data_IF_067322967572
#
_entry.id   IF_067322967572
#
_cell.length_a   1.000
_cell.length_b   1.000
_cell.length_c   1.000
_cell.angle_alpha   90.00
_cell.angle_beta   90.00
_cell.angle_gamma   90.00
#
_symmetry.space_group_name_H-M   'P 1'
#
loop_
_entity.id
_entity.type
_entity.pdbx_description
1 polymer ?
#
# COMPACT_ATOMS: atom_id res chain seq x y z
N UNK A 1 -23.19 -6.91 -20.28
CA UNK A 1 -22.74 -8.04 -19.51
C UNK A 1 -21.26 -8.12 -19.68
N UNK A 2 -20.36 -7.86 -18.94
CA UNK A 2 -18.61 -8.54 -19.04
C UNK A 2 -18.43 -9.42 -17.83
N UNK A 3 -17.23 -10.15 -18.21
CA UNK A 3 -16.88 -11.31 -17.68
C UNK A 3 -15.34 -10.95 -17.50
N UNK A 4 -14.82 -11.32 -16.37
CA UNK A 4 -13.61 -11.48 -15.80
C UNK A 4 -13.36 -12.81 -16.81
N UNK A 5 -12.20 -12.89 -17.52
CA UNK A 5 -12.02 -13.99 -18.25
C UNK A 5 -10.40 -14.59 -17.80
N UNK A 6 -9.28 -13.66 -17.35
CA UNK A 6 -8.35 -13.86 -16.75
C UNK A 6 -7.71 -12.65 -16.09
N UNK A 7 -6.95 -12.93 -14.80
CA UNK A 7 -5.91 -12.12 -14.15
C UNK A 7 -4.37 -12.42 -14.45
N UNK A 8 -3.60 -11.66 -14.90
CA UNK A 8 -2.59 -11.98 -15.04
C UNK A 8 -1.62 -11.09 -14.50
N UNK A 9 -0.48 -11.72 -13.64
CA UNK A 9 0.60 -11.35 -12.72
C UNK A 9 1.72 -11.76 -13.75
N UNK A 10 2.67 -10.68 -14.06
CA UNK A 10 4.06 -10.39 -14.70
C UNK A 10 4.93 -11.35 -13.39
N UNK A 11 5.97 -11.98 -13.69
CA UNK A 11 7.17 -12.50 -13.15
C UNK A 11 7.63 -11.76 -12.11
N UNK A 12 7.70 -12.01 -10.71
CA UNK A 12 8.39 -10.98 -10.19
C UNK A 12 10.36 -11.44 -10.45
N UNK A 13 11.19 -10.29 -10.47
CA UNK A 13 12.59 -10.33 -10.23
C UNK A 13 12.95 -10.36 -9.54
N UNK A 14 14.21 -10.49 -9.34
CA UNK A 14 14.86 -10.81 -8.09
C UNK A 14 15.36 -9.08 -7.63
N UNK A 15 15.16 -8.38 -7.72
CA UNK A 15 15.15 -6.85 -7.25
C UNK A 15 14.10 -6.35 -7.22
N UNK A 16 12.53 -7.09 -6.99
CA UNK A 16 11.26 -6.29 -7.15
C UNK A 16 10.57 -7.02 -5.59
N UNK A 17 10.03 -6.35 -5.17
CA UNK A 17 9.41 -7.43 -3.70
C UNK A 17 7.46 -6.84 -3.81
N UNK A 18 7.16 -6.78 -3.03
CA UNK A 18 5.89 -6.46 -2.99
C UNK A 18 5.07 -7.11 -1.41
N UNK A 19 4.46 -6.45 -1.05
CA UNK A 19 3.49 -6.82 0.01
C UNK A 19 2.26 -5.79 0.26
N UNK A 20 1.44 -6.64 1.24
CA UNK A 20 -0.17 -6.47 1.23
C UNK A 20 -0.49 -6.77 2.20
N UNK A 21 -1.16 -5.66 2.88
CA UNK A 21 -1.65 -5.87 5.06
C UNK A 21 -3.11 -5.33 4.64
N UNK A 22 -3.95 -6.04 5.64
CA UNK A 22 -5.31 -5.38 6.08
C UNK A 22 -5.02 -5.15 7.65
N UNK A 23 -5.82 -4.22 8.22
CA UNK A 23 -6.38 -4.01 9.55
C UNK A 23 -7.76 -4.56 9.65
N UNK A 24 -8.02 -5.91 10.13
CA UNK A 24 -8.89 -6.07 10.66
C UNK A 24 -9.35 -6.46 12.30
N UNK A 25 -10.53 -6.04 12.67
CA UNK A 25 -10.55 -6.17 14.58
C UNK A 25 -10.57 -7.42 14.95
N UNK A 26 -11.22 -8.65 14.05
CA UNK A 26 -10.56 -9.98 14.62
C UNK A 26 -9.72 -10.66 13.22
N UNK A 27 -9.26 -12.08 13.79
CA UNK A 27 -8.33 -12.89 12.85
C UNK A 27 -9.03 -13.35 11.62
N UNK A 28 -10.65 -13.81 11.60
CA UNK A 28 -11.45 -14.26 10.82
C UNK A 28 -12.69 -13.37 10.33
N UNK A 29 -13.56 -13.99 9.52
CA UNK A 29 -14.43 -13.72 8.86
C UNK A 29 -15.05 -12.32 8.77
N UNK A 30 -14.12 -11.15 8.68
CA UNK A 30 -14.15 -9.77 9.13
C UNK A 30 -13.68 -9.04 7.83
N UNK A 31 -14.62 -7.51 7.53
CA UNK A 31 -14.61 -6.90 6.52
C UNK A 31 -13.09 -5.91 6.97
N UNK A 32 -12.07 -5.83 6.05
CA UNK A 32 -11.32 -4.88 6.48
C UNK A 32 -11.44 -3.13 6.57
N UNK A 33 -11.05 -3.16 7.64
CA UNK A 33 -11.38 -1.57 7.93
C UNK A 33 -10.20 -0.34 6.91
N UNK A 34 -9.43 -0.85 6.88
CA UNK A 34 -8.30 -0.49 5.88
C UNK A 34 -7.45 -1.28 5.10
N UNK A 35 -6.40 -1.23 3.99
CA UNK A 35 -5.97 -2.36 3.79
C UNK A 35 -4.97 -1.36 3.17
N UNK A 36 -3.61 -1.34 2.29
CA UNK A 36 -2.68 -1.55 1.25
C UNK A 36 -1.55 -2.39 0.88
N UNK A 37 -1.19 -2.05 -0.46
CA UNK A 37 -0.58 -2.96 -0.87
C UNK A 37 0.30 -1.79 -1.35
N UNK A 38 2.11 -2.57 -1.57
CA UNK A 38 2.84 -2.19 -2.25
C UNK A 38 3.77 -3.33 -3.14
N UNK A 39 4.16 -2.46 -4.12
CA UNK A 39 5.29 -3.56 -5.15
C UNK A 39 5.92 -2.18 -5.23
N UNK A 40 7.32 -2.94 -5.03
CA UNK A 40 8.98 -1.68 -5.33
C UNK A 40 10.11 -2.58 -6.34
N UNK A 41 10.22 -1.75 -7.29
CA UNK A 41 11.30 -2.35 -8.03
C UNK A 41 12.48 -1.66 -7.43
N UNK A 42 13.81 -2.02 -7.06
CA UNK A 42 15.44 -1.28 -7.17
C UNK A 42 16.07 -1.60 -8.21
N UNK A 43 17.04 -0.10 -8.23
CA UNK A 43 18.33 0.20 -8.74
C UNK A 43 19.24 -0.11 -7.84
N UNK A 44 20.04 -1.22 -7.46
CA UNK A 44 20.75 -1.32 -6.28
C UNK A 44 19.98 -1.03 -4.97
N UNK A 45 20.45 0.11 -4.07
CA UNK A 45 19.92 0.75 -3.38
C UNK A 45 18.55 1.93 -3.44
N UNK A 46 18.10 2.28 -4.61
CA UNK A 46 17.23 3.33 -4.93
C UNK A 46 16.35 2.55 -5.35
N UNK A 47 14.89 3.36 -5.24
CA UNK A 47 13.97 2.93 -6.12
C UNK A 47 13.27 3.57 -7.38
N UNK A 48 13.81 2.46 -8.34
CA UNK A 48 13.56 2.60 -9.31
C UNK A 48 12.01 2.64 -10.24
N UNK A 49 10.80 2.06 -9.33
CA UNK A 49 9.72 1.81 -9.89
C UNK A 49 9.11 1.51 -8.48
N UNK A 50 7.72 1.94 -8.47
CA UNK A 50 6.79 2.33 -7.06
C UNK A 50 4.87 1.82 -7.32
N UNK A 51 4.66 0.68 -7.15
CA UNK A 51 2.97 0.79 -7.31
C UNK A 51 2.22 1.29 -5.38
N UNK A 52 1.53 1.92 -5.26
CA UNK A 52 0.66 1.28 -3.66
C UNK A 52 -0.67 1.96 -4.20
N UNK A 53 -1.58 0.96 -3.41
CA UNK A 53 -3.06 0.76 -3.30
C UNK A 53 -3.40 0.79 -2.14
N UNK A 54 -4.44 1.23 -2.49
CA UNK A 54 -4.99 1.53 -0.94
C UNK A 54 -6.43 0.70 -1.21
N UNK A 55 -6.70 0.11 -0.15
CA UNK A 55 -8.40 -0.75 0.02
C UNK A 55 -9.11 -0.08 1.06
N UNK A 56 -10.34 0.05 0.98
CA UNK A 56 -11.21 -0.16 2.22
C UNK A 56 -11.38 1.61 2.86
N UNK A 57 -10.77 2.57 1.97
CA UNK A 57 -10.52 4.09 2.37
C UNK A 57 -10.91 4.69 1.66
N UNK A 58 -12.26 4.50 0.35
CA UNK A 58 -12.85 5.72 -0.32
C UNK A 58 -13.75 4.31 -0.97
N UNK A 59 -15.02 4.79 -1.68
CA UNK A 59 -15.82 4.42 -2.41
C UNK A 59 -15.45 3.11 -3.07
N UNK A 60 -14.13 3.34 -3.70
CA UNK A 60 -13.31 2.34 -4.30
C UNK A 60 -12.17 2.00 -4.36
N UNK A 61 -11.27 0.93 -4.38
CA UNK A 61 -9.93 1.10 -4.33
C UNK A 61 -9.02 2.23 -4.96
N UNK A 62 -8.09 2.82 -4.17
CA UNK A 62 -7.33 3.96 -4.67
C UNK A 62 -5.66 3.07 -5.34
N UNK A 63 -5.54 4.49 -6.59
CA UNK A 63 -3.98 4.08 -6.71
C UNK A 63 -3.32 5.06 -6.12
N UNK A 64 -2.40 5.25 -5.55
CA UNK A 64 -2.10 6.60 -4.39
C UNK A 64 -0.27 7.18 -5.26
N UNK A 65 -0.33 7.25 -6.12
CA UNK A 65 0.70 7.63 -6.95
C UNK A 65 1.57 8.72 -6.41
N UNK A 66 0.53 9.79 -5.80
CA UNK A 66 1.76 10.51 -4.96
C UNK A 66 2.75 9.47 -4.25
N UNK A 67 2.11 8.55 -3.22
CA UNK A 67 3.00 8.00 -2.35
C UNK A 67 4.28 6.82 -3.27
N UNK A 68 3.54 6.69 -4.25
CA UNK A 68 4.99 6.39 -4.67
C UNK A 68 5.87 7.27 -5.97
N UNK A 69 5.13 8.08 -6.15
CA UNK A 69 6.65 8.90 -6.62
C UNK A 69 7.39 9.82 -5.44
N UNK A 70 6.95 9.56 -4.36
CA UNK A 70 7.43 9.74 -3.22
C UNK A 70 9.08 8.62 -2.86
N UNK A 71 8.81 7.52 -2.97
CA UNK A 71 9.48 6.84 -2.85
C UNK A 71 10.41 6.68 -4.23
N UNK A 72 10.45 7.19 -5.76
CA UNK A 72 10.79 6.95 -6.32
C UNK A 72 12.08 7.69 -6.91
N UNK A 73 13.35 7.08 -6.94
CA UNK A 73 14.75 7.80 -7.41
C UNK A 73 15.30 8.43 -5.53
N UNK A 74 14.71 7.78 -4.91
CA UNK A 74 15.05 7.73 -3.23
C UNK A 74 15.54 6.52 -2.63
N UNK A 75 16.58 6.37 -1.58
CA UNK A 75 16.65 5.45 -0.98
C UNK A 75 15.59 5.31 0.32
N UNK A 76 15.08 3.69 0.56
CA UNK A 76 14.31 3.58 1.50
C UNK A 76 14.15 4.26 2.75
N UNK A 77 14.94 5.54 3.26
CA UNK A 77 15.09 5.91 5.00
C UNK A 77 13.63 5.94 5.28
N UNK A 78 13.24 5.90 6.98
CA UNK A 78 12.41 6.26 7.45
C UNK A 78 11.59 7.89 6.90
N UNK A 79 12.73 8.77 6.65
CA UNK A 79 11.69 9.95 6.48
C UNK A 79 11.40 9.44 5.19
N UNK A 80 11.65 9.23 3.87
CA UNK A 80 11.04 8.98 2.80
C UNK A 80 9.77 7.97 2.60
N UNK A 81 9.54 7.08 4.04
CA UNK A 81 8.69 5.99 3.86
C UNK A 81 7.75 6.83 4.65
N UNK A 82 7.83 7.69 5.70
CA UNK A 82 6.77 8.72 6.21
C UNK A 82 6.29 9.17 5.33
N UNK A 83 6.75 10.22 4.39
CA UNK A 83 6.64 10.79 3.52
C UNK A 83 5.46 9.94 2.40
N UNK A 84 5.93 8.89 1.54
CA UNK A 84 4.94 8.14 0.97
C UNK A 84 3.36 7.70 2.27
N UNK A 85 3.59 7.60 3.45
CA UNK A 85 2.46 7.18 4.29
C UNK A 85 1.90 8.54 4.16
N UNK A 86 2.20 10.03 4.61
CA UNK A 86 1.21 11.11 4.48
C UNK A 86 0.96 11.17 3.19
N UNK A 87 1.55 11.15 2.09
CA UNK A 87 0.88 11.22 0.74
C UNK A 87 -0.43 10.18 0.59
N UNK A 88 -0.17 8.82 1.04
CA UNK A 88 -1.68 7.50 0.73
C UNK A 88 -2.64 7.99 1.90
N UNK A 89 -1.85 8.58 3.18
CA UNK A 89 -3.26 9.13 3.78
C UNK A 89 -3.91 10.77 3.31
N UNK A 90 -3.47 11.14 2.89
CA UNK A 90 -3.93 12.24 2.04
C UNK A 90 -4.99 12.38 0.82
N UNK A 91 -5.20 11.30 0.15
CA UNK A 91 -6.08 10.98 -0.53
C UNK A 91 -7.04 10.03 -0.15
N UNK A 92 -7.14 9.25 1.12
CA UNK A 92 -7.89 8.63 1.54
C UNK A 92 -9.58 9.29 2.27
N UNK A 93 -10.23 8.85 1.40
CA UNK A 93 -12.17 9.31 1.93
C UNK A 93 -12.92 8.70 2.24
N UNK A 94 -12.45 7.92 3.41
CA UNK A 94 -13.13 6.71 4.19
C UNK A 94 -14.42 7.29 4.70
N UNK A 95 -15.42 6.61 4.74
CA UNK A 95 -16.87 6.76 6.01
C UNK A 95 -16.43 6.13 7.23
N UNK A 96 -17.41 7.07 8.32
CA UNK A 96 -17.28 6.30 9.66
C UNK A 96 -18.25 5.37 9.38
N UNK A 97 -18.23 4.20 9.86
CA UNK A 97 -19.34 3.03 10.48
C UNK A 97 -18.79 2.33 11.69
N UNK A 98 -19.69 1.52 12.19
CA UNK A 98 -19.55 0.56 13.16
C UNK A 98 -18.28 -0.23 13.39
N UNK A 99 -17.20 -0.19 12.21
CA UNK A 99 -15.87 -0.57 12.61
C UNK A 99 -14.70 0.09 12.68
N UNK A 100 -15.11 1.41 12.15
CA UNK A 100 -13.96 2.53 12.63
C UNK A 100 -14.54 3.31 11.60
N UNK A 101 -13.71 4.95 12.41
CA UNK A 101 -14.49 6.17 12.22
C UNK A 101 -13.34 6.37 11.07
N UNK A 102 -13.37 7.64 10.12
CA UNK A 102 -13.03 8.53 9.38
C UNK A 102 -11.21 8.82 9.43
N UNK A 103 -11.02 8.99 11.01
CA UNK A 103 -9.92 9.70 11.60
C UNK A 103 -8.63 8.34 11.60
N UNK A 104 -9.39 7.00 12.63
CA UNK A 104 -8.37 5.98 12.58
C UNK A 104 -8.52 5.37 10.89
N UNK A 105 -9.33 5.24 10.02
CA UNK A 105 -9.07 4.60 9.02
C UNK A 105 -8.22 5.42 8.06
N UNK A 106 -8.02 6.79 7.69
CA UNK A 106 -7.41 7.42 7.53
C UNK A 106 -6.19 7.36 8.16
N UNK A 107 -5.66 7.26 9.27
CA UNK A 107 -4.03 6.99 9.99
C UNK A 107 -3.68 5.61 9.76
N UNK A 108 -4.73 4.61 9.20
CA UNK A 108 -4.65 2.90 9.00
C UNK A 108 -4.22 3.11 7.30
N UNK A 109 -4.64 4.13 6.54
CA UNK A 109 -4.06 4.03 5.45
C UNK A 109 -2.22 4.44 5.35
N UNK A 110 -1.77 5.54 6.44
CA UNK A 110 -0.50 6.03 6.67
C UNK A 110 0.22 4.56 7.45
N UNK A 111 0.14 4.09 7.95
CA UNK A 111 1.11 3.32 8.89
C UNK A 111 0.57 1.71 8.03
N UNK A 112 -0.24 1.01 7.58
CA UNK A 112 -0.08 0.22 6.37
C UNK A 112 0.58 0.40 5.06
N UNK A 113 0.38 1.27 4.74
CA UNK A 113 1.83 1.74 3.50
C UNK A 113 3.18 1.64 3.76
N UNK A 114 3.59 2.62 5.05
CA UNK A 114 5.01 2.30 5.18
C UNK A 114 5.38 0.85 5.97
N UNK A 115 4.24 0.06 6.50
CA UNK A 115 4.64 -1.10 6.69
C UNK A 115 4.82 -1.84 5.50
N UNK A 116 3.88 -1.47 4.34
CA UNK A 116 3.97 -2.82 3.33
C UNK A 116 5.45 -2.74 2.18
N UNK A 117 5.70 -0.99 2.87
CA UNK A 117 6.73 -0.56 2.08
C UNK A 117 7.94 -1.64 2.51
N UNK A 118 8.02 -1.55 3.77
CA UNK A 118 9.32 -2.03 4.60
C UNK A 118 9.17 -3.70 4.33
N UNK A 119 7.95 -4.48 4.52
CA UNK A 119 7.69 -5.66 3.91
C UNK A 119 8.12 -6.05 2.86
N UNK A 120 7.68 -5.19 1.64
CA UNK A 120 8.32 -5.39 0.32
C UNK A 120 9.69 -5.10 -0.09
N UNK A 121 10.33 -4.05 0.67
CA UNK A 121 12.22 -3.92 1.16
C UNK A 121 12.76 -5.92 1.65
N UNK A 122 11.98 -6.08 2.50
CA UNK A 122 12.43 -7.35 2.97
C UNK A 122 12.82 -8.63 2.47
N UNK A 123 11.41 -8.76 1.32
CA UNK A 123 11.12 -9.46 0.49
C UNK A 123 12.48 -9.52 -0.66
N UNK A 124 12.46 -7.97 -0.87
CA UNK A 124 13.74 -8.59 -1.85
C UNK A 124 15.26 -8.99 -1.36
N UNK A 125 15.02 -8.48 -0.10
CA UNK A 125 16.59 -8.36 0.89
C UNK A 125 16.42 -10.14 1.47
N UNK A 126 16.04 -10.71 1.17
CA UNK A 126 15.09 -12.14 1.53
C UNK A 126 15.48 -13.17 0.71
#
# INVERSE_FOLDING_TARGET
GELIVSINFPAVSDNEGAAWQRFIPRNEMDIAVASAGTWIKLDGKVVADARIALGAVAATPLVASGAAEALIGNELTDEVIGNAGDAASSIASPITDMRGSIKQRTHLAKVLTERTIRDALDRINS
#
